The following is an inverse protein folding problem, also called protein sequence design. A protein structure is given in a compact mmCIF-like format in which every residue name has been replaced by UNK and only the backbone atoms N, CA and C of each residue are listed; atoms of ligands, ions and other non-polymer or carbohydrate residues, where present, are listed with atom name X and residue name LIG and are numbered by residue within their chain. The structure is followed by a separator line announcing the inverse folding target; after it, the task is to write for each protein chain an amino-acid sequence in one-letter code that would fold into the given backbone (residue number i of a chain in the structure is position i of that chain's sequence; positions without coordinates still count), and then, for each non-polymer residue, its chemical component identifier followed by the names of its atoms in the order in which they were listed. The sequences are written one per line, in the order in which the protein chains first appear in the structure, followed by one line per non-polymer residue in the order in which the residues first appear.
data_IF_223803873638
#
_entry.id   IF_223803873638
#
_cell.length_a   1.000
_cell.length_b   1.000
_cell.length_c   1.000
_cell.angle_alpha   90.00
_cell.angle_beta   90.00
_cell.angle_gamma   90.00
#
_symmetry.space_group_name_H-M   'P 1'
#
loop_
_entity.id
_entity.type
_entity.pdbx_description
1 polymer ?
#
# COMPACT_ATOMS: atom_id res chain seq x y z
N UNK A 1 2.75 10.09 10.85
CA UNK A 1 2.43 8.73 10.82
C UNK A 1 2.36 7.59 10.04
N UNK A 2 3.00 6.99 9.64
CA UNK A 2 2.51 6.08 8.28
C UNK A 2 2.27 4.68 8.90
N UNK A 3 1.11 4.02 8.67
CA UNK A 3 0.58 2.29 9.34
C UNK A 3 0.37 2.06 8.33
N UNK A 4 0.45 0.70 8.26
CA UNK A 4 0.94 -0.43 7.19
C UNK A 4 -0.79 -0.91 7.48
N UNK A 5 -1.41 -0.68 5.90
CA UNK A 5 -2.93 -1.28 6.10
C UNK A 5 -3.02 -2.79 5.43
N UNK A 6 -2.05 -2.75 4.83
CA UNK A 6 -2.14 -4.45 4.12
C UNK A 6 -0.81 -4.60 3.51
N UNK A 7 -0.90 -6.36 3.01
CA UNK A 7 0.34 -6.72 2.30
C UNK A 7 -0.15 -7.20 1.13
N UNK A 8 0.91 -6.67 0.10
CA UNK A 8 0.81 -7.23 -1.47
C UNK A 8 2.10 -8.39 -1.31
N UNK A 9 1.76 -9.35 -2.20
CA UNK A 9 2.56 -10.57 -2.47
C UNK A 9 3.84 -10.36 -3.68
N UNK A 10 3.10 -9.47 -4.30
CA UNK A 10 4.64 -8.94 -5.50
C UNK A 10 4.44 -7.71 -5.62
N UNK A 11 5.20 -7.11 -6.34
CA UNK A 11 5.28 -5.63 -6.30
C UNK A 11 4.30 -4.99 -7.57
N UNK A 12 4.12 -5.85 -8.53
CA UNK A 12 2.62 -5.41 -9.50
C UNK A 12 1.70 -5.54 -8.43
N UNK A 13 1.12 -6.36 -7.66
CA UNK A 13 0.10 -5.85 -6.76
C UNK A 13 -0.01 -4.91 -5.94
N UNK A 14 1.69 -4.40 -5.40
CA UNK A 14 1.41 -3.25 -4.29
C UNK A 14 1.45 -2.13 -5.23
N UNK A 15 2.08 -2.26 -6.59
CA UNK A 15 1.91 -0.31 -7.15
C UNK A 15 0.20 -0.50 -7.94
N UNK A 16 -0.27 -1.45 -7.81
CA UNK A 16 -1.46 -1.13 -8.13
C UNK A 16 -2.51 -0.72 -6.49
N UNK A 17 -2.20 -1.59 -5.75
CA UNK A 17 -3.42 -1.01 -4.75
C UNK A 17 -2.58 0.89 -4.36
N UNK A 18 -1.43 1.02 -4.38
CA UNK A 18 -1.11 2.46 -4.35
C UNK A 18 -1.66 3.54 -5.79
N UNK A 19 -1.47 2.89 -6.88
CA UNK A 19 -1.89 3.24 -8.06
C UNK A 19 -3.56 3.93 -7.55
N UNK A 20 -4.18 2.96 -7.06
CA UNK A 20 -5.78 2.85 -6.67
C UNK A 20 -5.95 4.40 -5.40
N UNK A 21 -5.18 4.17 -4.22
CA UNK A 21 -5.21 4.84 -3.01
C UNK A 21 -4.55 6.22 -4.10
N UNK A 22 -3.62 6.46 -4.34
CA UNK A 22 -3.40 7.73 -4.72
C UNK A 22 -4.62 8.26 -5.28
N UNK A 23 -5.01 7.81 -6.21
CA UNK A 23 -5.87 8.39 -7.09
C UNK A 23 -7.27 8.22 -6.35
N UNK A 24 -7.23 8.20 -5.17
CA UNK A 24 -8.26 8.73 -4.40
C UNK A 24 -7.76 9.81 -3.26
N UNK A 25 -6.56 10.36 -3.85
CA UNK A 25 -6.06 11.24 -3.28
C UNK A 25 -5.12 10.78 -1.47
N UNK A 26 -4.98 9.84 -1.80
CA UNK A 26 -4.14 8.87 0.18
C UNK A 26 -2.82 9.02 -0.51
N UNK A 27 -1.65 10.07 0.03
CA UNK A 27 -0.03 9.49 0.03
C UNK A 27 0.10 7.89 0.52
N UNK A 28 0.53 7.11 -0.82
CA UNK A 28 0.70 5.65 -0.08
C UNK A 28 2.36 5.45 -0.45
N UNK A 29 2.96 4.75 0.09
CA UNK A 29 4.23 3.81 0.15
C UNK A 29 4.02 2.32 0.12
N UNK A 30 4.94 2.35 -0.39
CA UNK A 30 5.58 0.78 -0.44
C UNK A 30 6.59 0.43 -0.01
N UNK A 31 7.21 -0.67 1.09
CA UNK A 31 8.36 -0.94 1.36
C UNK A 31 8.51 -2.41 1.76
N UNK A 32 9.31 -3.08 0.88
CA UNK A 32 10.07 -4.67 1.47
C UNK A 32 9.38 -4.79 3.07
N UNK A 33 8.86 -6.47 2.79
CA UNK A 33 8.45 -6.86 4.63
C UNK A 33 10.01 -7.07 5.04
N UNK A 34 10.71 -7.58 4.58
CA UNK A 34 11.80 -8.43 4.87
C UNK A 34 13.05 -7.65 4.67
N UNK A 35 12.81 -6.57 4.13
CA UNK A 35 14.39 -5.55 3.99
C UNK A 35 15.44 -5.84 2.93
N UNK A 36 14.08 -6.60 2.08
CA UNK A 36 14.89 -6.68 0.58
C UNK A 36 15.09 -5.34 -0.40
N UNK A 37 16.09 -5.43 -1.41
CA UNK A 37 15.52 -3.99 -1.95
C UNK A 37 14.46 -4.09 -2.63
N UNK A 38 13.27 -2.61 -3.21
CA UNK A 38 12.65 -2.34 -3.61
C UNK A 38 12.85 -3.02 -4.74
N UNK A 39 12.02 -3.46 -5.99
CA UNK A 39 11.97 -3.70 -7.19
C UNK A 39 11.99 -5.30 -7.18
N UNK A 40 12.21 -6.07 -6.14
CA UNK A 40 12.15 -7.41 -6.53
C UNK A 40 10.29 -7.61 -6.61
N UNK A 41 10.39 -8.74 -8.03
CA UNK A 41 8.68 -8.90 -8.35
C UNK A 41 8.18 -9.66 -6.87
N UNK A 42 8.85 -11.07 -6.72
CA UNK A 42 8.66 -11.90 -5.65
C UNK A 42 8.55 -11.48 -4.33
N UNK A 43 9.06 -10.36 -4.25
CA UNK A 43 9.21 -9.85 -2.25
C UNK A 43 7.32 -10.06 -1.91
N UNK A 44 7.52 -9.97 -0.55
CA UNK A 44 6.21 -9.68 -0.17
C UNK A 44 6.31 -8.15 0.20
N UNK A 45 5.56 -7.24 0.35
CA UNK A 45 5.34 -5.46 0.71
C UNK A 45 4.71 -5.29 1.40
N UNK A 46 4.72 -4.03 1.88
CA UNK A 46 4.00 -3.50 2.77
C UNK A 46 3.31 -2.30 1.96
N UNK A 47 2.30 -2.12 2.52
CA UNK A 47 1.38 -0.93 1.86
C UNK A 47 0.77 0.35 3.18
N UNK A 48 1.75 1.16 2.61
CA UNK A 48 1.44 1.95 4.55
C UNK A 48 1.00 3.37 3.61
N UNK A 49 -0.35 3.74 4.79
CA UNK A 49 -0.88 5.47 4.07
C UNK A 49 -0.84 6.63 5.30
N UNK A 50 -0.62 7.53 5.47
CA UNK A 50 -0.95 8.33 7.00
C UNK A 50 -1.67 7.82 7.86
N UNK A 51 -1.23 7.96 8.92
CA UNK A 51 -2.56 7.53 9.58
C UNK A 51 -3.56 8.20 9.83
N UNK A 52 -3.89 9.77 9.78
CA UNK A 52 -5.15 10.16 9.66
C UNK A 52 -5.89 10.48 7.99
N UNK A 53 -5.31 9.23 7.46
CA UNK A 53 -5.82 8.54 6.07
C UNK A 53 -6.54 7.19 6.21
N UNK A 54 -6.57 7.06 7.24
CA UNK A 54 -6.60 5.05 7.48
C UNK A 54 -7.81 4.70 7.72
N UNK A 55 -9.07 5.66 7.85
CA UNK A 55 -10.34 5.66 7.94
C UNK A 55 -11.06 5.51 6.78
N UNK A 56 -10.12 6.37 5.91
CA UNK A 56 -10.43 6.33 4.15
C UNK A 56 -10.62 5.13 3.50
N UNK A 57 -9.46 4.38 3.96
CA UNK A 57 -8.90 3.52 3.38
C UNK A 57 -10.29 2.35 3.07
N UNK A 58 -10.65 2.37 4.69
CA UNK A 58 -12.17 1.16 4.28
C UNK A 58 -13.22 1.58 3.54
N UNK A 59 -13.00 2.89 3.10
CA UNK A 59 -14.46 3.33 2.40
C UNK A 59 -14.03 3.41 0.61
N UNK A 60 -12.79 3.22 0.69
CA UNK A 60 -12.05 3.09 -0.61
C UNK A 60 -12.31 1.94 -1.08
N UNK A 61 -11.89 0.75 -0.03
CA UNK A 61 -12.16 -1.02 -0.41
C UNK A 61 -13.41 -0.95 -0.59
N UNK A 62 -14.60 -0.40 0.36
CA UNK A 62 -15.86 -0.68 0.02
C UNK A 62 -16.71 -0.90 -1.05
N UNK A 63 -15.71 0.14 -2.08
CA UNK A 63 -16.64 0.92 -3.40
C UNK A 63 -15.95 -0.60 -4.36
N UNK A 64 -15.00 -1.66 -4.04
CA UNK A 64 -14.66 -2.27 -5.12
C UNK A 64 -15.34 -3.49 -4.99
#
# INVERSE_FOLDING_TARGET
MWVEIKKAQNLMTAEMWKELFEGEGIPTRILPASGEPIGQESAIYRILVPKDREHVIEEVLRKL
#
